data_IF_814914230233
#
_entry.id   IF_814914230233
#
_cell.length_a   1.000
_cell.length_b   1.000
_cell.length_c   1.000
_cell.angle_alpha   90.00
_cell.angle_beta   90.00
_cell.angle_gamma   90.00
#
_symmetry.space_group_name_H-M   'P 1'
#
loop_
_entity.id
_entity.type
_entity.pdbx_description
1 polymer ?
#
# COMPACT_ATOMS: atom_id res chain seq x y z
N UNK A 1 6.77 -6.12 14.16
CA UNK A 1 5.89 -4.91 14.11
C UNK A 1 6.05 -4.02 12.82
N UNK A 2 4.80 -3.72 12.85
CA UNK A 2 5.03 -3.08 11.17
C UNK A 2 5.01 -1.84 11.86
N UNK A 3 5.87 -1.03 11.29
CA UNK A 3 5.73 1.08 11.18
C UNK A 3 4.80 1.60 10.53
N UNK A 4 3.45 1.65 10.98
CA UNK A 4 2.44 2.35 10.25
C UNK A 4 3.40 3.67 9.93
N UNK A 5 3.59 4.29 8.59
CA UNK A 5 3.78 5.32 8.21
C UNK A 5 2.92 6.46 8.39
N UNK A 6 2.70 7.48 9.27
CA UNK A 6 1.37 7.82 9.90
C UNK A 6 1.94 9.43 9.97
N UNK A 7 0.99 10.38 9.03
CA UNK A 7 1.32 11.67 9.50
C UNK A 7 0.37 12.59 10.30
N UNK A 8 0.57 12.73 11.64
CA UNK A 8 -0.10 13.59 12.56
C UNK A 8 -0.76 14.92 12.52
N UNK A 9 -1.98 14.78 11.95
CA UNK A 9 -2.16 15.65 11.74
C UNK A 9 -2.71 16.80 12.75
N UNK A 10 -1.92 16.75 14.79
CA UNK A 10 -1.71 17.50 15.13
C UNK A 10 -0.08 18.52 15.11
N UNK A 11 0.62 17.85 14.18
CA UNK A 11 1.65 18.34 13.99
C UNK A 11 1.52 19.89 13.46
N UNK A 12 0.78 20.03 12.26
CA UNK A 12 0.27 20.99 11.62
C UNK A 12 -1.50 22.15 11.63
N UNK A 13 -1.48 22.71 11.71
CA UNK A 13 -2.61 23.55 12.07
C UNK A 13 -3.67 23.63 10.72
N UNK A 14 -2.52 23.86 9.09
CA UNK A 14 -3.02 23.78 8.37
C UNK A 14 -4.02 22.02 8.19
N UNK A 15 -3.52 21.44 8.04
CA UNK A 15 -3.50 19.97 8.34
C UNK A 15 -5.40 19.92 8.67
N UNK A 16 -5.10 20.48 10.09
CA UNK A 16 -6.52 20.39 10.85
C UNK A 16 -7.38 21.62 10.39
N UNK A 17 -7.13 22.35 10.03
CA UNK A 17 -7.82 23.26 9.67
C UNK A 17 -8.55 22.79 8.20
N UNK A 18 -8.04 21.69 7.27
CA UNK A 18 -8.76 21.46 6.23
C UNK A 18 -9.79 20.45 6.73
N UNK A 19 -8.87 19.15 7.72
CA UNK A 19 -9.57 18.51 8.33
C UNK A 19 -11.70 18.72 8.79
N UNK A 20 -11.03 20.16 9.29
CA UNK A 20 -12.31 20.53 10.12
C UNK A 20 -13.00 21.31 9.19
N UNK A 21 -12.22 21.70 7.94
CA UNK A 21 -13.31 22.20 6.81
C UNK A 21 -14.25 21.18 6.23
N UNK A 22 -13.49 19.71 6.00
CA UNK A 22 -13.89 18.77 5.19
C UNK A 22 -15.10 18.09 6.51
N UNK A 23 -14.44 18.44 7.74
CA UNK A 23 -16.03 17.70 8.22
C UNK A 23 -17.12 18.31 8.22
N UNK A 24 -16.64 19.78 8.06
CA UNK A 24 -18.14 20.88 7.84
C UNK A 24 -18.86 20.86 6.50
N UNK A 25 -18.22 20.62 5.74
CA UNK A 25 -18.49 20.69 3.84
C UNK A 25 -19.51 20.11 3.89
N UNK A 26 -19.99 19.99 3.13
CA UNK A 26 -21.81 19.49 2.28
C UNK A 26 -21.05 18.65 1.72
N UNK A 27 -21.85 17.07 1.82
CA UNK A 27 -21.59 15.96 1.37
C UNK A 27 -21.12 16.04 -0.20
N UNK A 28 -21.40 16.61 -1.33
CA UNK A 28 -21.20 16.50 -2.68
C UNK A 28 -19.86 17.08 -2.44
N UNK A 29 -19.30 18.14 -2.07
CA UNK A 29 -17.79 18.65 -1.87
C UNK A 29 -16.66 17.98 -1.72
N UNK A 30 -17.07 16.75 -0.38
CA UNK A 30 -16.93 15.79 -0.19
C UNK A 30 -16.30 14.62 -0.88
N UNK A 31 -17.71 14.19 -1.43
CA UNK A 31 -17.68 13.34 -2.61
C UNK A 31 -16.84 13.70 -3.58
N UNK A 32 -16.47 14.67 -4.22
CA UNK A 32 -15.92 15.44 -5.14
C UNK A 32 -13.96 15.26 -5.01
N UNK A 33 -13.96 16.23 -3.67
CA UNK A 33 -12.28 15.85 -2.82
C UNK A 33 -12.20 14.45 -3.03
N UNK A 34 -13.03 13.38 -2.79
CA UNK A 34 -12.65 11.88 -2.16
C UNK A 34 -12.19 11.60 -3.97
N UNK A 35 -12.99 11.62 -4.94
CA UNK A 35 -13.28 11.21 -6.35
C UNK A 35 -11.78 11.93 -6.77
N UNK A 36 -11.61 13.33 -6.93
CA UNK A 36 -10.19 13.50 -7.25
C UNK A 36 -8.79 13.07 -6.79
N UNK A 37 -9.14 13.21 -5.44
CA UNK A 37 -7.60 12.20 -4.53
C UNK A 37 -7.43 11.53 -4.87
N UNK A 38 -8.90 10.06 -5.17
CA UNK A 38 -8.44 9.07 -5.26
C UNK A 38 -8.11 8.04 -6.74
N UNK A 39 -8.80 9.59 -7.74
CA UNK A 39 -8.05 9.07 -9.40
C UNK A 39 -6.98 9.79 -9.60
N UNK A 40 -5.79 10.74 -8.64
CA UNK A 40 -4.79 11.60 -8.70
C UNK A 40 -3.75 10.39 -8.06
N UNK A 41 -4.19 9.84 -6.69
CA UNK A 41 -3.07 8.59 -6.16
C UNK A 41 -2.95 7.76 -6.40
N UNK A 42 -4.25 6.95 -6.81
CA UNK A 42 -3.89 5.17 -7.20
C UNK A 42 -3.39 5.21 -8.39
N UNK A 43 -3.13 5.75 -9.48
CA UNK A 43 -2.36 5.35 -10.60
C UNK A 43 -1.00 5.75 -10.38
N UNK A 44 -0.28 6.86 -9.90
CA UNK A 44 0.76 7.43 -9.15
C UNK A 44 1.16 6.28 -8.43
N UNK A 45 0.52 5.92 -7.22
CA UNK A 45 1.14 5.00 -6.61
C UNK A 45 1.39 3.49 -6.90
N UNK A 46 0.05 2.72 -7.67
CA UNK A 46 0.64 1.74 -8.59
C UNK A 46 1.63 1.91 -9.38
N UNK A 47 2.35 3.21 -9.95
CA UNK A 47 3.50 3.09 -10.88
C UNK A 47 4.64 3.58 -10.08
N UNK A 48 4.64 4.01 -9.13
CA UNK A 48 5.91 4.32 -7.79
C UNK A 48 5.85 2.37 -7.48
N UNK A 49 5.39 2.05 -7.38
CA UNK A 49 5.28 0.55 -6.19
C UNK A 49 5.75 -0.17 -7.48
N UNK A 50 5.77 0.10 -9.12
CA UNK A 50 5.68 -0.91 -9.65
C UNK A 50 7.58 -0.66 -10.46
N UNK A 51 8.16 0.81 -10.07
CA UNK A 51 9.25 0.66 -10.45
C UNK A 51 10.31 0.46 -9.85
N UNK A 52 9.66 0.48 -8.37
CA UNK A 52 10.29 -0.35 -7.12
C UNK A 52 10.41 -1.82 -7.57
N UNK A 53 9.82 -2.62 -8.00
CA UNK A 53 8.89 -3.70 -8.03
C UNK A 53 10.61 -4.57 -8.90
N UNK A 54 11.13 -5.51 -8.80
CA UNK A 54 12.17 -6.09 -9.36
C UNK A 54 11.75 -7.61 -10.20
N UNK A 55 10.92 -8.14 -9.25
CA UNK A 55 10.43 -9.61 -9.56
C UNK A 55 9.04 -10.05 -9.80
N UNK A 56 9.00 -10.59 -10.61
CA UNK A 56 7.41 -10.73 -10.88
C UNK A 56 6.70 -11.38 -9.81
N UNK A 57 7.35 -12.03 -8.93
CA UNK A 57 6.43 -12.17 -7.48
C UNK A 57 6.16 -10.86 -6.69
N UNK A 58 7.41 -9.88 -6.31
CA UNK A 58 6.71 -8.67 -6.06
C UNK A 58 5.45 -7.85 -6.65
N UNK A 59 5.95 -7.89 -8.35
CA UNK A 59 4.27 -7.40 -8.53
C UNK A 59 3.11 -7.94 -8.88
N UNK A 60 3.26 -9.73 -8.52
CA UNK A 60 1.97 -9.97 -8.44
C UNK A 60 1.39 -10.19 -7.10
N UNK A 61 2.62 -10.28 -6.27
CA UNK A 61 1.99 -10.10 -4.43
C UNK A 61 1.69 -8.56 -4.04
N UNK A 62 2.30 -7.77 -4.13
CA UNK A 62 2.63 -6.08 -4.19
C UNK A 62 1.69 -5.18 -4.82
N UNK A 63 2.42 -4.91 -5.96
CA UNK A 63 1.97 -4.19 -6.84
C UNK A 63 0.52 -4.26 -7.78
N UNK A 64 0.39 -5.53 -8.05
CA UNK A 64 -1.52 -5.62 -8.80
C UNK A 64 -2.85 -5.64 -7.45
N UNK A 65 -1.99 -5.19 -6.14
CA UNK A 65 -2.97 -5.65 -5.13
C UNK A 65 -2.80 -4.27 -4.02
N UNK A 66 -2.08 -2.93 -5.17
CA UNK A 66 -2.02 -1.98 -4.56
C UNK A 66 -3.29 -0.81 -4.24
N UNK A 67 -3.71 -0.79 -3.70
CA UNK A 67 -4.96 0.33 -3.15
C UNK A 67 -4.36 1.46 -2.69
N UNK A 68 -4.91 2.53 -2.65
CA UNK A 68 -5.29 3.70 -1.52
C UNK A 68 -7.13 3.77 -1.55
N UNK A 69 -7.18 4.23 -0.29
CA UNK A 69 -8.80 4.63 0.18
C UNK A 69 -8.20 5.88 1.16
N UNK A 70 -9.66 6.72 0.33
CA UNK A 70 -9.38 7.89 0.83
C UNK A 70 -10.48 8.20 1.62
N UNK A 71 -10.74 8.37 2.73
CA UNK A 71 -11.74 9.31 3.63
C UNK A 71 -11.57 10.38 3.76
N UNK A 72 -12.91 11.36 4.58
CA UNK A 72 -12.85 12.14 5.27
C UNK A 72 -11.59 12.83 6.31
N UNK A 73 -11.60 11.93 6.91
CA UNK A 73 -10.30 11.63 7.72
C UNK A 73 -8.63 11.28 7.80
N UNK A 74 -8.69 10.55 6.60
CA UNK A 74 -7.52 9.43 6.14
C UNK A 74 -7.50 9.45 4.94
N UNK A 75 -6.11 9.24 4.38
CA UNK A 75 -5.74 8.18 3.22
C UNK A 75 -4.57 7.50 3.62
N UNK A 76 -5.12 6.07 2.97
CA UNK A 76 -4.75 4.78 3.77
C UNK A 76 -4.36 4.05 2.09
N UNK A 77 -2.97 3.97 2.41
CA UNK A 77 -2.14 3.30 1.22
C UNK A 77 -2.18 1.73 2.07
N UNK A 78 -2.93 0.82 0.83
CA UNK A 78 -2.10 -0.72 0.99
C UNK A 78 -2.04 -1.16 -0.16
N UNK A 79 -0.93 -2.65 0.06
CA UNK A 79 -0.52 -3.51 -0.85
C UNK A 79 -0.80 -4.85 0.14
N UNK A 80 -0.87 -5.50 -1.06
CA UNK A 80 -0.56 -7.29 -0.20
C UNK A 80 -1.83 -7.67 0.28
N UNK A 81 -2.37 -6.82 0.85
CA UNK A 81 -4.01 -7.42 1.73
C UNK A 81 -4.79 -8.53 0.99
N UNK A 82 -4.71 -8.99 -0.29
CA UNK A 82 -5.88 -9.57 -0.92
C UNK A 82 -5.60 -11.30 -0.61
N UNK A 83 -7.22 -11.15 0.00
CA UNK A 83 -7.45 -12.89 1.11
C UNK A 83 -7.08 -13.82 -0.24
N UNK A 84 -7.46 -13.63 -1.40
CA UNK A 84 -7.25 -14.62 -2.55
C UNK A 84 -5.88 -15.20 -2.76
N UNK A 85 -5.67 -16.39 -2.46
CA UNK A 85 -4.69 -17.11 -3.34
C UNK A 85 -4.31 -16.88 -4.59
N UNK A 86 -2.66 -16.64 -4.87
CA UNK A 86 -2.44 -16.63 -6.42
C UNK A 86 -2.17 -17.99 -6.89
N UNK A 87 -1.70 -17.68 -7.96
CA UNK A 87 -1.21 -19.26 -8.25
C UNK A 87 -0.06 -19.92 -8.20
N UNK A 88 -0.18 -21.23 -7.75
CA UNK A 88 1.24 -21.28 -6.85
C UNK A 88 0.91 -21.43 -4.87
N UNK A 89 -0.52 -21.20 -4.97
CA UNK A 89 -0.88 -21.13 -3.17
C UNK A 89 -0.35 -19.86 -2.04
N UNK A 90 0.51 -18.85 -3.20
CA UNK A 90 1.47 -17.53 -2.45
C UNK A 90 -0.32 -16.68 -1.92
N UNK A 91 -0.59 -16.37 -0.64
CA UNK A 91 -1.40 -15.56 0.14
C UNK A 91 -0.90 -14.68 0.58
N UNK A 92 -1.61 -13.28 -0.45
CA UNK A 92 -0.53 -12.19 0.17
C UNK A 92 -0.80 -11.46 1.55
N UNK A 93 -2.45 -11.46 1.71
CA UNK A 93 -2.44 -11.59 2.95
C UNK A 93 -1.49 -12.24 4.14
N UNK A 94 -1.01 -13.20 4.25
CA UNK A 94 0.28 -14.22 5.14
C UNK A 94 1.67 -13.44 4.66
N UNK A 95 1.95 -13.90 3.33
CA UNK A 95 2.91 -14.10 2.52
C UNK A 95 3.88 -12.17 2.01
N UNK A 96 2.87 -11.45 1.86
CA UNK A 96 3.10 -10.07 1.79
C UNK A 96 4.34 -9.47 2.32
N UNK A 97 4.54 -10.23 3.88
CA UNK A 97 5.78 -9.44 4.28
C UNK A 97 6.89 -10.30 4.00
N UNK A 98 7.00 -11.27 3.82
CA UNK A 98 8.53 -12.08 3.29
C UNK A 98 8.68 -11.45 2.13
N UNK A 99 7.57 -10.81 0.92
CA UNK A 99 7.52 -10.59 -0.46
C UNK A 99 8.86 -9.46 -0.10
N UNK A 100 8.45 -8.24 0.86
CA UNK A 100 8.45 -6.54 0.54
C UNK A 100 9.87 -7.02 1.71
N UNK A 101 10.14 -7.43 2.65
CA UNK A 101 11.19 -7.25 3.47
C UNK A 101 12.23 -8.29 3.29
N UNK A 102 12.18 -9.43 2.31
CA UNK A 102 12.81 -10.41 2.10
C UNK A 102 12.31 -11.53 3.13
N UNK A 103 14.12 -12.49 2.94
CA UNK A 103 14.09 -13.15 3.98
C UNK A 103 15.32 -14.20 3.89
N UNK A 104 16.10 -14.87 4.69
CA UNK A 104 17.04 -15.42 4.40
C UNK A 104 16.94 -16.88 3.87
N UNK A 105 17.56 -16.35 2.31
CA UNK A 105 18.01 -17.37 1.20
C UNK A 105 18.62 -18.79 1.54
N UNK A 106 19.52 -18.60 2.31
CA UNK A 106 20.44 -19.72 3.03
C UNK A 106 19.26 -20.70 4.32
N UNK A 107 18.23 -20.14 4.28
CA UNK A 107 17.46 -21.07 5.68
C UNK A 107 16.98 -22.12 4.88
N UNK A 108 17.60 -23.55 5.50
CA UNK A 108 17.10 -24.82 4.88
C UNK A 108 15.81 -25.13 5.60
N UNK A 109 14.39 -25.38 4.81
CA UNK A 109 13.46 -25.91 5.99
C UNK A 109 13.20 -27.87 5.78
N UNK A 110 13.30 -28.21 6.51
CA UNK A 110 13.10 -30.06 6.51
C UNK A 110 11.26 -30.24 6.71
N UNK A 111 10.77 -30.65 5.67
CA UNK A 111 9.44 -30.72 6.12
C UNK A 111 9.02 -32.92 5.41
N UNK A 112 8.09 -33.37 5.95
CA UNK A 112 8.03 -34.61 5.48
C UNK A 112 7.17 -34.74 4.48
N UNK A 113 7.34 -35.02 3.45
CA UNK A 113 6.60 -35.09 2.00
C UNK A 113 5.85 -36.81 2.16
N UNK A 114 4.94 -37.19 1.25
CA UNK A 114 4.45 -38.17 0.72
C UNK A 114 5.04 -38.67 -0.22
N UNK A 115 5.51 -39.49 -0.92
CA UNK A 115 5.73 -40.20 -1.92
C UNK A 115 4.10 -40.72 -2.44
N UNK A 116 4.46 -40.84 -3.92
CA UNK A 116 2.81 -41.45 -4.91
C UNK A 116 2.46 -42.33 -4.10
N UNK A 117 3.60 -43.33 -4.06
CA UNK A 117 3.30 -44.79 -3.73
C UNK A 117 2.73 -44.79 -1.91
N UNK A 118 3.27 -43.60 -1.18
CA UNK A 118 2.35 -43.67 0.27
C UNK A 118 3.53 -43.57 0.86
N UNK A 119 5.32 -43.72 0.94
CA UNK A 119 6.23 -43.66 1.57
C UNK A 119 6.11 -42.08 2.28
N UNK A 120 6.97 -42.39 3.52
CA UNK A 120 6.95 -40.85 3.79
C UNK A 120 8.72 -40.38 3.58
N UNK A 121 9.18 -39.29 3.43
CA UNK A 121 10.57 -39.29 2.93
C UNK A 121 10.72 -37.69 3.74
N UNK A 122 11.94 -37.40 4.24
CA UNK A 122 12.09 -35.95 4.67
C UNK A 122 12.65 -35.11 3.79
N UNK A 123 11.98 -34.03 2.91
CA UNK A 123 12.74 -33.24 2.36
C UNK A 123 13.08 -31.86 2.55
N UNK A 124 14.64 -31.92 2.35
CA UNK A 124 15.34 -30.31 2.73
C UNK A 124 15.00 -29.17 1.89
N UNK A 125 14.76 -28.43 1.78
CA UNK A 125 14.93 -27.34 0.89
C UNK A 125 15.01 -26.11 1.63
N UNK A 126 15.31 -25.11 0.36
CA UNK A 126 15.51 -23.84 0.51
C UNK A 126 14.14 -23.00 -0.09
N UNK A 127 13.34 -22.98 1.55
CA UNK A 127 11.95 -22.15 0.83
C UNK A 127 12.24 -21.02 0.34
N UNK A 128 12.90 -19.78 0.87
CA UNK A 128 12.87 -18.98 0.47
C UNK A 128 14.00 -18.34 -0.20
N UNK A 129 14.67 -18.82 -0.95
CA UNK A 129 15.65 -18.88 -2.16
C UNK A 129 15.46 -17.63 -3.18
N UNK A 130 13.47 -17.73 -3.49
CA UNK A 130 13.12 -16.92 -4.35
C UNK A 130 12.62 -15.32 -3.74
N UNK A 131 13.07 -15.13 -2.82
CA UNK A 131 12.95 -13.71 -1.83
C UNK A 131 14.34 -12.90 -2.25
N UNK A 132 14.33 -11.80 -1.57
CA UNK A 132 15.05 -10.66 -2.01
C UNK A 132 15.83 -11.06 -0.49
N UNK A 133 16.75 -10.60 0.00
CA UNK A 133 17.81 -10.66 1.01
C UNK A 133 17.27 -9.49 2.20
N UNK A 134 17.63 -10.08 3.34
CA UNK A 134 16.48 -9.20 4.05
C UNK A 134 16.66 -8.26 4.21
N UNK A 135 15.74 -7.04 4.16
CA UNK A 135 15.96 -5.99 4.42
C UNK A 135 14.65 -4.95 5.64
N UNK A 136 15.91 -4.66 6.63
CA UNK A 136 14.07 -4.01 7.27
C UNK A 136 13.08 -3.10 7.00
N UNK A 137 13.99 -2.32 5.67
CA UNK A 137 13.08 -0.90 5.50
C UNK A 137 12.18 -1.24 4.33
N UNK A 138 12.18 -2.40 3.62
CA UNK A 138 11.21 -3.07 2.55
C UNK A 138 12.04 -2.54 1.51
N UNK A 139 11.60 -3.32 0.32
CA UNK A 139 11.82 -3.20 -0.97
C UNK A 139 10.90 -2.25 -1.61
N UNK A 140 9.41 -2.12 -1.83
CA UNK A 140 8.59 -1.90 -2.66
C UNK A 140 7.38 -0.57 -1.99
N UNK A 141 7.15 -1.33 -1.07
CA UNK A 141 5.96 -0.23 0.23
C UNK A 141 6.50 0.43 0.52
N UNK A 142 7.48 0.38 1.56
CA UNK A 142 7.92 1.24 2.40
C UNK A 142 8.92 2.47 1.59
N UNK A 143 9.77 2.01 0.74
CA UNK A 143 10.46 3.38 0.21
C UNK A 143 9.23 4.10 -0.52
N UNK A 144 8.57 3.38 -1.63
CA UNK A 144 7.66 4.16 -2.16
C UNK A 144 6.99 5.23 -0.97
N UNK A 145 6.20 4.44 0.48
CA UNK A 145 5.65 5.42 1.10
C UNK A 145 6.26 6.22 1.49
N UNK A 146 7.23 6.23 2.02
CA UNK A 146 8.26 7.49 2.28
C UNK A 146 8.46 8.22 0.97
N UNK A 147 8.37 8.43 -0.02
CA UNK A 147 8.59 9.19 -1.20
C UNK A 147 7.31 9.99 -1.66
N UNK A 148 6.39 9.09 -1.45
CA UNK A 148 4.89 9.11 -1.56
C UNK A 148 4.04 10.34 -1.01
N UNK A 149 4.10 10.26 0.26
CA UNK A 149 3.55 10.80 1.89
C UNK A 149 3.40 12.27 1.34
N UNK A 150 4.48 12.74 1.25
CA UNK A 150 5.10 14.51 1.58
C UNK A 150 3.98 15.18 -0.43
N UNK A 151 4.08 14.23 -1.30
CA UNK A 151 3.48 14.72 -2.30
C UNK A 151 1.77 14.43 -2.37
N UNK A 152 1.39 13.20 -1.78
CA UNK A 152 0.46 12.95 -1.47
C UNK A 152 -0.29 14.30 -0.55
N UNK A 153 -0.26 14.57 0.49
CA UNK A 153 -0.05 15.57 1.00
C UNK A 153 -0.58 16.77 1.11
N UNK A 154 0.42 17.56 0.07
CA UNK A 154 0.37 18.28 -1.01
C UNK A 154 -0.43 18.64 -1.75
N UNK A 155 -0.72 17.51 -2.78
CA UNK A 155 -1.66 17.37 -3.64
C UNK A 155 -3.18 17.49 -2.93
N UNK A 156 -3.42 16.39 -1.62
CA UNK A 156 -4.51 16.30 -1.12
C UNK A 156 -5.24 17.77 -0.69
N UNK A 157 -4.13 18.83 -0.23
CA UNK A 157 -4.41 20.44 0.19
C UNK A 157 -4.85 21.26 -1.07
N UNK A 158 -4.48 20.64 -2.49
CA UNK A 158 -4.57 21.65 -3.01
C UNK A 158 -6.01 21.69 -3.54
N UNK A 159 -6.34 19.88 -3.52
CA UNK A 159 -7.43 19.60 -3.65
C UNK A 159 -8.61 20.17 -3.06
N UNK A 160 -8.11 20.35 -1.80
CA UNK A 160 -9.13 20.45 -0.79
C UNK A 160 -9.45 22.51 -0.77
N UNK A 161 -8.69 22.89 -0.88
CA UNK A 161 -8.40 24.18 -1.47
C UNK A 161 -9.41 24.75 -2.60
N UNK A 162 -8.86 24.34 -4.06
CA UNK A 162 -9.25 24.86 -5.10
C UNK A 162 -11.32 24.24 -4.95
N UNK A 163 -11.91 22.97 -4.20
CA UNK A 163 -13.01 22.44 -4.32
C UNK A 163 -13.79 23.82 -3.39
N UNK A 164 -13.12 23.75 -2.03
CA UNK A 164 -13.25 25.10 -1.05
C UNK A 164 -13.70 26.47 -2.17
N UNK A 165 -12.88 26.66 -2.81
CA UNK A 165 -12.86 27.93 -3.66
C UNK A 165 -14.22 27.82 -4.64
N UNK A 166 -14.05 27.21 -5.39
CA UNK A 166 -15.00 26.60 -6.56
C UNK A 166 -16.14 26.33 -5.91
N UNK A 167 -16.81 26.34 -4.75
CA UNK A 167 -18.08 26.04 -4.00
C UNK A 167 -18.28 27.72 -3.09
N UNK A 168 -16.99 28.68 -2.77
CA UNK A 168 -17.28 29.67 -2.70
C UNK A 168 -17.78 30.64 -3.69
N UNK A 169 -17.24 30.60 -5.10
CA UNK A 169 -17.37 31.35 -5.96
C UNK A 169 -18.76 30.85 -6.74
N UNK A 170 -19.76 29.99 -6.38
CA UNK A 170 -21.12 29.42 -6.63
C UNK A 170 -21.09 29.04 -8.19
N UNK A 171 -19.83 28.57 -8.46
CA UNK A 171 -18.85 27.97 -9.68
C UNK A 171 -19.82 26.32 -9.86
N UNK A 172 -20.34 25.70 -8.85
CA UNK A 172 -20.79 24.66 -8.60
C UNK A 172 -22.53 24.85 -8.05
N UNK A 173 -23.47 25.76 -8.90
CA UNK A 173 -24.86 25.86 -8.19
C UNK A 173 -25.54 24.90 -9.02
#
# INVERSE_FOLDING_TARGET
MSQLLRVDARASREIQAILFGMRRAEPEINRSIRRYTKEAIVPEFQRSMAEHADTRLEHRALVRNAKATVSNQNIKLTAGRTGRALSGGLLPKRDAHAVEFGGDRAAKRTYEARSRKGNRFSVTRRTRAQLRPRRDRGWVFHPTAAAMIPRILSLWTQIVVREFNEALEGKRG
#
